data_IF_431513412740
#
_entry.id   IF_431513412740
#
_cell.length_a   1.000
_cell.length_b   1.000
_cell.length_c   1.000
_cell.angle_alpha   90.00
_cell.angle_beta   90.00
_cell.angle_gamma   90.00
#
_symmetry.space_group_name_H-M   'P 1'
#
loop_
_entity.id
_entity.type
_entity.pdbx_description
1 polymer ?
#
# COMPACT_ATOMS: atom_id res chain seq x y z
N UNK A 1 -7.49 9.35 -1.56
CA UNK A 1 -7.98 9.37 -3.31
C UNK A 1 -8.66 9.00 -3.97
N UNK A 2 -8.37 8.27 -4.63
CA UNK A 2 -9.24 6.88 -5.93
C UNK A 2 -9.69 5.95 -4.90
N UNK A 3 -11.05 5.59 -4.94
CA UNK A 3 -12.32 4.89 -4.67
C UNK A 3 -12.64 4.11 -5.70
N UNK A 4 -12.48 2.67 -6.13
CA UNK A 4 -12.96 1.78 -6.91
C UNK A 4 -14.17 1.29 -6.74
N UNK A 5 -15.40 1.91 -6.69
CA UNK A 5 -16.15 0.55 -6.56
C UNK A 5 -16.54 -0.17 -7.33
N UNK A 6 -16.68 0.14 -8.73
CA UNK A 6 -16.93 -0.93 -9.81
C UNK A 6 -16.03 -2.20 -10.15
N UNK A 7 -17.31 -3.94 -10.29
CA UNK A 7 -16.79 -4.71 -10.96
C UNK A 7 -16.19 -4.53 -12.07
N UNK A 8 -14.76 -5.34 -12.50
CA UNK A 8 -14.51 -5.60 -13.38
C UNK A 8 -13.55 -4.42 -13.90
N UNK A 9 -13.42 -3.57 -12.79
CA UNK A 9 -12.48 -2.11 -13.73
C UNK A 9 -11.12 -2.72 -13.85
N UNK A 10 -10.13 -2.56 -14.83
CA UNK A 10 -9.15 -2.61 -15.45
C UNK A 10 -8.60 -1.65 -15.21
N UNK A 11 -7.40 -1.19 -14.60
CA UNK A 11 -6.94 -0.21 -14.71
C UNK A 11 -4.71 -0.51 -15.36
N UNK A 12 -4.06 0.50 -16.31
CA UNK A 12 -3.40 0.37 -16.50
C UNK A 12 -2.61 1.99 -16.53
N UNK A 13 -1.38 1.89 -16.04
CA UNK A 13 -0.31 3.03 -14.97
C UNK A 13 -1.37 4.14 -13.98
N UNK A 14 -1.78 2.91 -12.74
CA UNK A 14 -2.31 4.39 -11.83
C UNK A 14 -1.42 4.91 -10.89
N UNK A 15 -1.38 6.17 -11.21
CA UNK A 15 -0.44 6.62 -10.26
C UNK A 15 -1.27 7.51 -8.92
N UNK A 16 -0.91 7.67 -7.93
CA UNK A 16 -2.00 8.40 -6.84
C UNK A 16 -1.41 8.71 -6.03
N UNK A 17 -1.48 9.63 -5.34
CA UNK A 17 -0.23 10.72 -4.65
C UNK A 17 -0.63 11.60 -3.32
N UNK A 18 -0.03 11.42 -2.50
CA UNK A 18 0.07 12.61 -1.25
C UNK A 18 -1.62 13.26 -0.94
N UNK A 19 -2.40 12.29 -0.68
CA UNK A 19 -3.93 12.13 0.20
C UNK A 19 -3.04 12.06 1.70
N UNK A 20 -4.56 12.54 2.54
CA UNK A 20 -4.06 12.57 3.92
C UNK A 20 -4.53 11.16 4.33
N UNK A 21 -5.27 10.52 3.75
CA UNK A 21 -5.36 8.56 4.04
C UNK A 21 -5.05 7.90 3.22
N UNK A 22 -5.67 6.83 2.95
CA UNK A 22 -5.42 5.46 1.89
C UNK A 22 -5.57 6.73 0.36
N UNK A 23 -4.20 5.87 -0.48
CA UNK A 23 -4.39 6.48 -1.68
C UNK A 23 -5.29 6.07 -2.28
N UNK A 24 -5.35 4.55 -2.34
CA UNK A 24 -6.58 4.40 -3.12
C UNK A 24 -6.96 3.04 -2.37
N UNK A 25 -8.44 3.35 -2.31
CA UNK A 25 -9.54 1.84 -2.46
C UNK A 25 -9.78 1.15 -3.31
N UNK A 26 -9.95 -0.21 -3.05
CA UNK A 26 -10.34 -0.76 -4.15
C UNK A 26 -11.84 -1.93 -3.73
N UNK A 27 -13.01 -1.63 -4.05
CA UNK A 27 -13.73 -2.66 -3.41
C UNK A 27 -14.55 -3.36 -4.47
N UNK A 28 -14.35 -3.03 -5.76
CA UNK A 28 -15.16 -4.16 -6.57
C UNK A 28 -14.21 -5.68 -7.14
N UNK A 29 -15.10 -6.51 -7.51
CA UNK A 29 -14.24 -7.62 -7.93
C UNK A 29 -14.15 -8.00 -8.92
N UNK A 30 -13.44 -9.23 -9.41
CA UNK A 30 -12.53 -8.75 -10.94
C UNK A 30 -11.76 -7.59 -11.41
N UNK A 31 -11.44 -6.97 -10.68
CA UNK A 31 -10.18 -6.23 -10.56
C UNK A 31 -8.94 -6.26 -11.35
N UNK A 32 -8.65 -5.52 -12.33
CA UNK A 32 -7.14 -5.85 -12.82
C UNK A 32 -6.23 -4.25 -12.84
N UNK A 33 -4.94 -4.41 -12.24
CA UNK A 33 -4.32 -3.39 -12.02
C UNK A 33 -2.78 -3.47 -12.50
N UNK A 34 -2.76 -3.12 -13.61
CA UNK A 34 -1.43 -3.12 -14.42
C UNK A 34 -0.56 -1.80 -13.66
N UNK A 35 0.70 -1.97 -13.43
CA UNK A 35 1.28 -0.87 -12.77
C UNK A 35 0.53 -0.09 -11.92
N UNK A 36 1.42 -0.01 -10.82
CA UNK A 36 0.24 1.48 -9.48
C UNK A 36 1.73 2.00 -8.66
N UNK A 37 1.88 3.53 -8.78
CA UNK A 37 2.73 4.19 -8.67
C UNK A 37 1.93 4.76 -7.48
N UNK A 38 2.45 5.37 -6.50
CA UNK A 38 1.79 6.11 -5.02
C UNK A 38 3.32 6.61 -3.98
N UNK A 39 2.45 8.11 -3.58
CA UNK A 39 3.65 8.45 -2.82
C UNK A 39 2.68 9.13 -1.60
N UNK A 40 3.04 8.73 -0.31
CA UNK A 40 2.59 8.76 0.94
C UNK A 40 2.78 10.42 1.01
N UNK A 41 1.72 11.17 2.19
CA UNK A 41 1.65 12.72 2.33
C UNK A 41 3.07 12.99 2.93
N UNK A 42 3.36 14.09 2.79
CA UNK A 42 4.77 14.88 3.08
C UNK A 42 4.40 15.45 4.68
N UNK A 43 3.03 16.12 4.70
CA UNK A 43 2.78 16.72 5.77
C UNK A 43 1.73 16.32 6.72
N UNK A 44 1.51 14.99 6.94
CA UNK A 44 0.78 14.45 8.01
C UNK A 44 1.46 15.00 9.54
N UNK A 45 1.43 15.87 10.39
CA UNK A 45 1.59 16.62 11.48
C UNK A 45 2.43 15.74 12.26
N UNK A 46 1.72 14.51 12.57
CA UNK A 46 2.32 13.63 13.78
C UNK A 46 1.85 12.51 13.66
N UNK A 47 2.25 10.97 14.31
CA UNK A 47 1.49 10.19 14.43
C UNK A 47 0.24 9.92 14.85
N UNK A 48 -0.14 11.09 16.08
CA UNK A 48 -1.43 10.31 16.78
C UNK A 48 -2.67 11.39 15.69
N UNK A 49 -2.49 12.24 14.64
CA UNK A 49 -3.53 12.29 13.55
C UNK A 49 -3.19 11.55 12.39
N UNK A 50 -2.17 10.91 12.28
CA UNK A 50 -1.97 9.73 10.77
C UNK A 50 -2.23 8.48 11.72
N UNK A 51 -2.79 8.01 11.78
CA UNK A 51 -3.67 6.59 12.68
C UNK A 51 -4.42 6.17 11.57
N UNK A 52 -4.30 4.57 10.91
CA UNK A 52 -5.67 4.35 10.42
C UNK A 52 -6.58 3.16 11.43
N UNK A 53 -7.69 2.48 11.02
CA UNK A 53 -8.39 1.37 11.66
C UNK A 53 -8.83 2.41 13.17
N UNK A 54 -9.56 3.28 12.96
CA UNK A 54 -10.16 3.58 14.12
C UNK A 54 -9.02 4.23 15.02
N UNK A 55 -7.80 4.59 14.80
CA UNK A 55 -6.53 4.81 15.50
C UNK A 55 -5.62 3.74 16.29
N UNK A 56 -6.22 2.78 15.59
CA UNK A 56 -5.32 1.07 16.27
C UNK A 56 -4.36 1.01 15.64
N UNK A 57 -4.50 1.25 14.31
CA UNK A 57 -2.75 1.18 13.05
C UNK A 57 -2.29 2.20 12.94
N UNK A 58 -0.66 2.36 12.95
CA UNK A 58 -0.18 3.35 12.47
C UNK A 58 -0.05 3.43 10.97
N UNK A 59 -0.50 4.88 10.70
CA UNK A 59 -0.54 5.37 9.19
C UNK A 59 -1.77 4.54 8.45
N UNK A 60 -1.73 5.05 7.35
CA UNK A 60 -3.15 4.47 6.06
C UNK A 60 -1.86 3.79 5.19
N UNK A 61 -2.43 2.79 4.48
CA UNK A 61 -1.59 1.85 3.77
C UNK A 61 -2.11 2.88 2.25
N UNK A 62 -1.49 2.50 1.39
CA UNK A 62 -1.03 3.53 0.05
C UNK A 62 -2.28 2.83 -0.62
N UNK A 63 -2.63 1.47 -0.68
CA UNK A 63 -3.54 0.77 -1.38
C UNK A 63 -4.07 -0.42 -0.39
N UNK A 64 -5.48 -0.22 -0.93
CA UNK A 64 -6.43 -1.13 0.23
C UNK A 64 -7.34 -1.48 -1.14
N UNK A 65 -7.47 -3.02 -0.46
CA UNK A 65 -8.39 -3.99 -1.47
C UNK A 65 -9.68 -4.10 -0.30
N UNK A 66 -10.34 -3.74 -0.46
CA UNK A 66 -11.71 -4.26 0.12
C UNK A 66 -11.81 -5.80 0.92
N UNK A 67 -12.28 -5.87 2.08
CA UNK A 67 -12.32 -6.93 2.97
C UNK A 67 -13.18 -8.08 2.29
N UNK A 68 -14.15 -7.63 1.32
CA UNK A 68 -15.18 -8.15 0.82
C UNK A 68 -14.77 -8.48 -0.71
N UNK A 69 -14.04 -8.07 -1.13
CA UNK A 69 -13.42 -8.48 -2.47
C UNK A 69 -12.53 -10.05 -2.14
N UNK A 70 -13.10 -10.83 -3.86
CA UNK A 70 -12.83 -12.36 -3.67
C UNK A 70 -11.68 -12.77 -5.15
N UNK A 71 -11.98 -11.48 -5.85
CA UNK A 71 -11.01 -11.84 -7.43
C UNK A 71 -10.55 -10.28 -7.54
N UNK A 72 -9.11 -10.27 -7.21
CA UNK A 72 -8.07 -9.09 -8.20
C UNK A 72 -6.97 -9.78 -8.37
N UNK A 73 -6.42 -8.92 -9.73
CA UNK A 73 -4.99 -9.20 -10.01
C UNK A 73 -4.78 -7.55 -10.01
N UNK A 74 -3.26 -7.47 -9.38
CA UNK A 74 -2.05 -6.67 -9.23
C UNK A 74 -1.35 -6.91 -9.97
N UNK A 75 0.06 -6.01 -10.76
CA UNK A 75 1.12 -6.47 -10.74
C UNK A 75 1.52 -5.20 -10.95
N UNK A 76 3.16 -5.35 -10.25
CA UNK A 76 4.05 -3.98 -10.63
C UNK A 76 4.03 -2.54 -9.46
N UNK A 77 3.81 -2.76 -8.62
CA UNK A 77 3.01 -1.82 -7.46
C UNK A 77 4.74 -1.29 -6.96
N UNK A 78 4.71 0.16 -6.85
CA UNK A 78 5.54 1.09 -6.32
C UNK A 78 5.25 1.97 -5.31
N UNK A 79 5.44 2.18 -4.51
CA UNK A 79 4.73 2.55 -2.90
C UNK A 79 5.95 3.34 -2.10
N UNK A 80 6.42 4.36 -2.22
CA UNK A 80 7.11 5.57 -1.49
C UNK A 80 6.70 6.12 -0.05
N UNK A 81 7.57 6.11 0.71
CA UNK A 81 7.20 7.42 2.06
C UNK A 81 8.00 8.30 1.59
N UNK A 82 8.08 9.59 1.99
CA UNK A 82 8.89 10.51 2.67
C UNK A 82 8.53 11.01 3.56
N UNK A 83 7.39 11.35 4.02
CA UNK A 83 7.22 12.27 5.43
C UNK A 83 7.84 13.23 5.82
N UNK A 84 8.03 14.75 5.36
CA UNK A 84 8.90 15.62 5.51
C UNK A 84 8.59 15.91 6.80
N UNK A 85 7.07 16.43 7.40
CA UNK A 85 7.08 17.43 8.13
C UNK A 85 7.01 16.29 9.28
N UNK A 86 6.76 15.23 10.00
CA UNK A 86 6.98 14.37 11.11
C UNK A 86 7.75 13.08 10.50
N UNK A 87 8.48 12.53 11.66
CA UNK A 87 8.70 11.18 11.98
C UNK A 87 7.05 10.23 11.91
N UNK A 88 6.72 9.81 10.82
CA UNK A 88 5.73 8.88 10.89
C UNK A 88 6.00 7.39 10.63
N UNK A 89 5.66 6.55 11.02
CA UNK A 89 5.82 4.94 10.83
C UNK A 89 4.10 4.76 9.87
N UNK A 90 4.14 3.97 9.09
CA UNK A 90 3.20 3.18 8.59
C UNK A 90 3.63 1.73 8.77
N UNK A 91 2.07 1.06 9.11
CA UNK A 91 2.24 -0.18 9.88
C UNK A 91 2.46 -0.53 8.19
N UNK A 92 2.03 -0.59 6.80
CA UNK A 92 2.06 -1.40 5.79
C UNK A 92 2.06 -0.93 4.35
N UNK A 93 2.61 -1.01 3.42
CA UNK A 93 2.53 -0.61 2.00
C UNK A 93 1.27 -0.69 1.31
N UNK A 94 0.28 -1.39 1.51
CA UNK A 94 -0.66 -2.21 1.29
C UNK A 94 -1.62 -3.10 2.11
N UNK A 95 -2.85 -3.09 2.31
CA UNK A 95 -3.62 -3.90 2.71
C UNK A 95 -4.32 -4.55 1.94
N UNK A 96 -4.59 -5.80 1.99
CA UNK A 96 -4.89 -6.90 1.16
C UNK A 96 -5.51 -8.23 1.45
N UNK A 97 -6.52 -8.95 1.57
CA UNK A 97 -7.53 -9.75 1.83
C UNK A 97 -6.38 -10.53 2.02
N UNK A 98 -6.34 -11.80 3.01
CA UNK A 98 -6.08 -13.28 2.55
C UNK A 98 -7.50 -13.97 1.99
N UNK A 99 -7.14 -13.99 0.87
CA UNK A 99 -8.33 -14.71 0.25
C UNK A 99 -7.33 -15.26 -1.29
N UNK A 100 -8.02 -16.75 -1.98
CA UNK A 100 -7.32 -17.07 -2.96
C UNK A 100 -8.30 -16.40 -4.04
N UNK A 101 -7.69 -16.13 -5.53
CA UNK A 101 -8.07 -15.37 -6.20
C UNK A 101 -7.75 -13.84 -5.49
N UNK A 102 -7.11 -12.99 -4.83
CA UNK A 102 -6.93 -11.87 -4.58
C UNK A 102 -5.19 -11.97 -5.05
N UNK A 103 -4.74 -11.85 -5.55
CA UNK A 103 -3.53 -11.75 -5.80
C UNK A 103 -2.25 -9.99 -6.48
N UNK A 104 -1.46 -10.46 -5.45
CA UNK A 104 -0.28 -9.59 -6.22
C UNK A 104 1.06 -9.45 -6.20
N UNK A 105 1.46 -8.83 -7.60
CA UNK A 105 2.95 -9.45 -8.29
C UNK A 105 3.97 -8.28 -8.33
N UNK A 106 4.72 -8.77 -7.81
CA UNK A 106 5.98 -7.48 -8.18
C UNK A 106 5.30 -5.98 -7.29
N UNK A 107 5.42 -6.42 -5.84
CA UNK A 107 5.24 -5.07 -4.83
C UNK A 107 6.70 -4.59 -4.29
N UNK A 108 7.20 -3.67 -4.44
CA UNK A 108 8.50 -2.55 -3.71
C UNK A 108 7.49 -1.60 -2.95
N UNK A 109 7.97 -1.86 -1.59
CA UNK A 109 7.76 -0.11 -0.59
C UNK A 109 9.53 0.25 -0.47
N UNK A 110 9.78 2.05 -0.53
CA UNK A 110 10.31 2.56 -0.47
C UNK A 110 10.82 3.62 0.37
N UNK A 111 11.22 3.83 1.22
CA UNK A 111 11.96 5.03 1.65
C UNK A 111 12.74 5.98 1.04
N UNK A 112 11.94 7.16 0.92
CA UNK A 112 12.93 8.07 0.18
C UNK A 112 13.89 8.78 1.51
N UNK A 113 14.47 10.21 0.89
CA UNK A 113 15.20 10.98 1.95
C UNK A 113 14.85 11.82 2.59
N UNK A 114 13.90 11.38 3.66
CA UNK A 114 12.54 11.98 4.66
C UNK A 114 12.52 11.20 5.95
N UNK A 115 11.47 11.79 7.03
CA UNK A 115 11.76 11.28 8.16
C UNK A 115 10.51 9.80 8.38
N UNK A 116 9.81 9.80 7.64
CA UNK A 116 8.80 8.65 7.46
C UNK A 116 9.56 6.92 7.18
N UNK A 117 8.83 6.07 7.74
CA UNK A 117 9.04 5.06 7.53
C UNK A 117 7.78 4.09 6.94
N UNK A 118 8.02 2.67 6.71
CA UNK A 118 7.03 1.77 6.32
C UNK A 118 7.63 0.07 6.92
N UNK A 119 6.88 -0.39 7.30
CA UNK A 119 7.28 -1.30 8.55
C UNK A 119 7.13 -3.07 7.76
N UNK A 120 6.03 -2.84 6.74
CA UNK A 120 5.77 -3.78 5.90
C UNK A 120 5.12 -3.58 4.78
N UNK A 121 5.58 -4.65 3.34
CA UNK A 121 5.60 -4.00 2.28
C UNK A 121 3.65 -4.32 2.08
N UNK A 122 3.42 -5.82 2.55
CA UNK A 122 1.56 -5.84 2.50
C UNK A 122 1.21 -6.64 3.76
N UNK A 123 0.03 -6.00 4.21
CA UNK A 123 -0.20 -6.40 5.25
C UNK A 123 0.66 -6.34 6.78
N UNK A 124 1.24 -7.34 7.07
CA UNK A 124 2.32 -7.83 8.05
C UNK A 124 3.73 -8.73 7.73
N UNK A 125 3.52 -8.90 6.33
CA UNK A 125 4.29 -9.20 5.63
C UNK A 125 5.34 -8.07 4.69
N UNK A 126 6.80 -8.92 4.93
CA UNK A 126 7.89 -8.30 4.24
C UNK A 126 8.49 -7.15 5.17
N UNK A 127 10.22 -6.96 4.77
CA UNK A 127 11.02 -6.13 5.40
C UNK A 127 10.63 -4.65 5.44
N UNK A 128 10.91 -4.45 6.64
CA UNK A 128 10.95 -2.39 6.79
C UNK A 128 11.74 -2.08 6.10
N UNK A 129 11.44 -0.56 5.37
CA UNK A 129 12.37 0.29 4.80
C UNK A 129 12.23 1.76 6.09
N UNK A 130 13.47 1.87 6.54
CA UNK A 130 13.95 2.93 7.89
C UNK A 130 15.15 3.71 7.71
N UNK A 131 15.74 3.39 6.42
CA UNK A 131 16.81 4.27 5.92
C UNK A 131 16.40 4.64 4.80
N UNK A 132 17.18 5.98 4.42
CA UNK A 132 16.73 6.59 3.37
C UNK A 132 17.45 5.72 2.07
N UNK A 133 16.96 5.26 0.89
CA UNK A 133 17.09 4.60 -0.20
C UNK A 133 16.50 3.08 0.16
N UNK A 134 16.06 2.37 0.93
CA UNK A 134 15.72 1.30 1.18
C UNK A 134 14.50 1.07 0.67
N UNK A 135 14.52 -0.25 0.08
CA UNK A 135 13.63 -0.75 -1.04
C UNK A 135 13.32 -2.48 0.07
N UNK A 136 11.92 -2.21 0.09
CA UNK A 136 11.72 -4.22 0.60
C UNK A 136 10.73 -4.21 -0.40
N UNK A 137 10.87 -5.75 -0.86
CA UNK A 137 10.02 -6.34 -2.08
C UNK A 137 9.27 -7.88 -1.72
N UNK A 138 8.02 -7.73 -1.79
CA UNK A 138 7.48 -8.98 -2.59
C UNK A 138 7.33 -9.49 -4.12
N UNK A 139 8.04 -10.50 -4.14
CA UNK A 139 7.16 -11.17 -5.67
C UNK A 139 5.85 -11.85 -6.05
N UNK A 140 5.06 -12.24 -4.72
CA UNK A 140 4.07 -12.71 -4.90
C UNK A 140 3.08 -12.64 -3.64
N UNK A 141 1.99 -12.38 -3.32
CA UNK A 141 1.09 -12.22 -2.25
C UNK A 141 -0.19 -13.12 -2.97
N UNK A 142 -0.89 -13.93 -2.18
CA UNK A 142 -1.97 -14.37 -2.05
C UNK A 142 -2.87 -15.34 -1.08
N UNK A 143 -3.50 -15.19 -0.79
CA UNK A 143 -4.28 -16.05 0.40
C UNK A 143 -3.00 -16.08 1.94
N UNK A 144 -2.32 -14.91 2.14
CA UNK A 144 -1.77 -14.54 3.26
C UNK A 144 -0.23 -15.15 3.21
N UNK A 145 -0.36 -15.78 2.20
CA UNK A 145 1.44 -16.44 1.94
C UNK A 145 1.92 -15.26 0.71
N UNK A 146 3.37 -15.07 0.85
CA UNK A 146 3.98 -14.80 0.28
C UNK A 146 5.42 -15.34 -0.35
N UNK A 147 5.96 -15.20 -1.51
CA UNK A 147 7.16 -15.15 -1.92
C UNK A 147 8.09 -14.54 -1.99
N UNK A 148 9.78 -14.26 -1.62
CA UNK A 148 10.55 -13.14 -1.32
C UNK A 148 11.15 -13.71 -3.17
N UNK A 149 12.00 -12.21 -3.34
CA UNK A 149 12.56 -12.64 -4.44
C UNK A 149 14.10 -13.00 -3.91
#
# INVERSE_FOLDING_TARGET
GIVINGDNVTMYGLFVEHFQEYQTIWNGNGGKLYFYQSEMPYDAPNQKYYMSHNGKVKGYASFKIGDEVNDFYGCGFGIYCYNRDANIEIFSGAEIPDKDGVEIRNIVTVKLNGKGQITHVINDKGDSVTSSGDTARIQSYENGEKEKY
#
